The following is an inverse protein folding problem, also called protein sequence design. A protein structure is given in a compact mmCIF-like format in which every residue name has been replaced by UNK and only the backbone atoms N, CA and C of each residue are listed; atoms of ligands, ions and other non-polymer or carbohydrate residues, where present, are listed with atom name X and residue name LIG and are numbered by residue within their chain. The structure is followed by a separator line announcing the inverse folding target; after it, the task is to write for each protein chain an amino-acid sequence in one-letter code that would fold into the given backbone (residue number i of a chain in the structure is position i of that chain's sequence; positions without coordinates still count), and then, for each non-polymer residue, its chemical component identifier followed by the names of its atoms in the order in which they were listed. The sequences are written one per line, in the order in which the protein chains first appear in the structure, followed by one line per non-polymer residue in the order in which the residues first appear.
data_IF_447813467312
#
_entry.id   IF_447813467312
#
_cell.length_a   1.000
_cell.length_b   1.000
_cell.length_c   1.000
_cell.angle_alpha   90.00
_cell.angle_beta   90.00
_cell.angle_gamma   90.00
#
_symmetry.space_group_name_H-M   'P 1'
#
loop_
_entity.id
_entity.type
_entity.pdbx_description
1 polymer ?
#
# COMPACT_ATOMS: atom_id res chain seq x y z
N UNK A 1 2.62 -9.25 25.59
CA UNK A 1 1.41 -8.94 24.23
C UNK A 1 0.07 -9.70 25.48
N UNK A 2 -1.20 -8.49 25.12
CA UNK A 2 -2.47 -8.72 25.62
C UNK A 2 -2.63 -10.07 24.65
N UNK A 3 -3.20 -11.15 25.13
CA UNK A 3 -4.05 -12.61 24.71
C UNK A 3 -4.96 -12.39 24.37
N UNK A 4 -6.10 -11.15 25.02
CA UNK A 4 -7.48 -11.15 25.36
C UNK A 4 -7.67 -10.06 23.98
N UNK A 5 -8.77 -10.73 22.99
CA UNK A 5 -8.93 -9.38 21.57
C UNK A 5 -9.94 -10.72 20.69
N UNK A 6 -10.02 -9.86 19.72
CA UNK A 6 -10.51 -10.26 18.34
C UNK A 6 -10.08 -9.71 16.98
N UNK A 7 -10.10 -10.28 16.08
CA UNK A 7 -9.78 -9.19 14.73
C UNK A 7 -11.07 -9.55 13.82
N UNK A 8 -11.17 -8.35 13.30
CA UNK A 8 -12.67 -8.58 12.29
C UNK A 8 -12.13 -9.05 11.15
N UNK A 9 -12.26 -10.23 10.52
CA UNK A 9 -11.77 -10.41 8.99
C UNK A 9 -13.02 -10.34 8.09
N UNK A 10 -13.32 -9.72 7.09
CA UNK A 10 -13.96 -9.78 6.29
C UNK A 10 -14.31 -11.00 5.13
N UNK A 11 -15.34 -11.62 4.89
CA UNK A 11 -15.75 -12.12 3.92
C UNK A 11 -15.26 -12.39 2.68
N UNK A 12 -14.94 -11.15 2.21
CA UNK A 12 -14.36 -11.40 0.77
C UNK A 12 -12.65 -11.90 0.82
N UNK A 13 -11.98 -12.01 2.46
CA UNK A 13 -11.03 -13.00 1.83
C UNK A 13 -11.08 -14.31 1.30
N UNK A 14 -11.99 -14.76 1.51
CA UNK A 14 -12.29 -16.22 0.37
C UNK A 14 -12.00 -15.84 -0.91
N UNK A 15 -12.10 -14.44 -1.85
CA UNK A 15 -12.18 -14.24 -2.48
C UNK A 15 -10.68 -13.69 -3.00
N UNK A 16 -9.75 -13.80 -2.10
CA UNK A 16 -8.23 -12.81 -2.06
C UNK A 16 -7.49 -14.50 -2.62
N UNK A 17 -6.68 -13.66 -3.83
CA UNK A 17 -5.91 -14.74 -4.25
C UNK A 17 -4.99 -15.41 -3.71
N UNK A 18 -4.67 -15.58 -2.81
CA UNK A 18 -3.60 -16.52 -1.50
C UNK A 18 -4.88 -17.20 -0.95
N UNK A 19 -5.93 -17.41 -0.58
CA UNK A 19 -6.66 -17.99 -0.03
C UNK A 19 -6.35 -19.17 -0.09
N UNK A 20 -6.05 -19.92 -1.49
CA UNK A 20 -6.57 -21.13 -1.99
C UNK A 20 -5.21 -22.06 -1.66
N UNK A 21 -3.88 -20.89 -1.75
CA UNK A 21 -2.68 -21.15 -0.65
C UNK A 21 -2.73 -21.54 0.60
N UNK A 22 -2.88 -22.45 1.11
CA UNK A 22 -2.65 -23.04 2.22
C UNK A 22 -1.58 -22.28 3.15
N UNK A 23 -0.81 -22.62 2.65
CA UNK A 23 0.90 -22.25 3.43
C UNK A 23 0.79 -20.31 3.42
N UNK A 24 0.61 -19.85 2.54
CA UNK A 24 0.64 -18.28 2.42
C UNK A 24 -0.49 -17.83 3.04
N UNK A 25 -1.79 -17.99 3.11
CA UNK A 25 -3.43 -17.87 4.19
C UNK A 25 -2.88 -18.05 5.54
N UNK A 26 -2.35 -19.64 6.11
CA UNK A 26 -1.70 -19.69 7.02
C UNK A 26 -1.12 -18.53 7.84
N UNK A 27 0.20 -18.39 7.02
CA UNK A 27 1.06 -16.96 7.60
C UNK A 27 0.42 -15.73 7.59
N UNK A 28 -0.42 -15.35 7.07
CA UNK A 28 -0.99 -14.01 6.89
C UNK A 28 -2.24 -14.03 7.74
N UNK A 29 -2.48 -15.08 8.26
CA UNK A 29 -4.02 -14.75 9.65
C UNK A 29 -2.85 -15.27 10.70
N UNK A 30 -1.64 -15.65 10.90
CA UNK A 30 -0.80 -16.05 12.04
C UNK A 30 -0.41 -14.46 12.09
N UNK A 31 -0.05 -13.74 10.95
CA UNK A 31 0.74 -12.21 10.73
C UNK A 31 -0.70 -11.21 11.71
N UNK A 32 -1.74 -11.38 11.37
CA UNK A 32 -2.76 -10.69 11.61
C UNK A 32 -3.16 -10.64 12.87
N UNK A 33 -2.85 -11.86 13.47
CA UNK A 33 -3.58 -12.02 14.99
C UNK A 33 -2.37 -11.97 15.84
N UNK A 34 -1.24 -11.93 15.61
CA UNK A 34 0.13 -11.72 16.27
C UNK A 34 0.54 -9.91 15.69
N UNK A 35 -0.26 -9.46 14.89
CA UNK A 35 0.51 -7.61 14.78
C UNK A 35 -0.43 -7.07 15.83
N UNK A 36 0.96 -6.41 16.18
CA UNK A 36 0.42 -5.21 17.61
C UNK A 36 -0.98 -4.12 17.44
N UNK A 37 -1.38 -3.58 18.56
CA UNK A 37 -2.55 -3.12 18.40
C UNK A 37 -2.54 -1.51 18.78
N UNK A 38 -1.38 -1.13 19.78
CA UNK A 38 -0.86 -0.01 19.87
C UNK A 38 0.85 -0.40 19.60
N UNK A 39 1.37 1.22 20.08
CA UNK A 39 2.46 1.24 19.85
C UNK A 39 3.15 0.61 21.19
N UNK A 40 4.21 -0.43 20.80
CA UNK A 40 4.89 -0.98 22.10
C UNK A 40 6.55 -0.80 21.91
N UNK A 41 7.51 -0.76 23.13
CA UNK A 41 8.46 -1.38 22.75
C UNK A 41 9.11 -2.59 22.97
N UNK A 42 9.87 -3.22 22.11
CA UNK A 42 10.50 -4.91 22.26
C UNK A 42 12.11 -4.29 22.00
N UNK A 43 12.84 -4.98 23.17
CA UNK A 43 14.27 -4.59 23.38
C UNK A 43 14.73 -3.70 22.84
N UNK A 44 14.42 -2.67 22.77
CA UNK A 44 14.79 -0.95 22.73
C UNK A 44 14.12 -0.68 20.82
N UNK A 45 13.08 -1.21 20.63
CA UNK A 45 12.81 -1.33 19.48
C UNK A 45 11.26 -0.77 19.55
N UNK A 46 10.67 0.51 18.85
CA UNK A 46 9.42 0.55 18.81
C UNK A 46 8.90 -0.06 17.89
N UNK A 47 7.70 -0.99 17.90
CA UNK A 47 7.01 -1.52 17.06
C UNK A 47 5.61 -0.96 17.32
N UNK A 48 5.18 0.16 15.90
CA UNK A 48 4.03 0.50 15.75
C UNK A 48 2.88 -0.36 15.95
N UNK A 49 1.12 0.07 15.54
CA UNK A 49 0.29 -0.80 15.30
C UNK A 49 0.34 -1.21 14.23
N UNK A 50 -0.06 -2.37 13.86
CA UNK A 50 -0.04 -3.35 12.27
C UNK A 50 1.17 -3.94 12.17
N UNK A 51 2.41 -3.55 12.40
CA UNK A 51 3.91 -4.70 12.90
C UNK A 51 3.83 -6.02 14.04
N UNK A 52 4.45 -6.76 13.66
CA UNK A 52 4.84 -7.94 14.25
C UNK A 52 6.36 -8.41 14.18
N UNK A 53 7.34 -8.67 14.83
CA UNK A 53 8.22 -9.48 15.11
C UNK A 53 8.47 -10.41 14.60
N UNK A 54 8.96 -11.08 13.74
CA UNK A 54 9.22 -12.47 13.31
C UNK A 54 10.45 -13.27 12.68
N UNK A 55 10.76 -14.32 13.58
CA UNK A 55 11.64 -15.17 12.46
C UNK A 55 11.27 -16.77 11.82
N UNK A 56 11.96 -16.96 10.89
CA UNK A 56 11.60 -17.63 10.06
C UNK A 56 11.11 -19.01 10.63
N UNK A 57 12.30 -19.17 11.48
CA UNK A 57 12.37 -20.90 12.04
C UNK A 57 11.56 -20.88 13.36
N UNK A 58 10.96 -19.96 13.91
CA UNK A 58 9.87 -19.73 14.92
C UNK A 58 8.23 -20.10 14.31
N UNK A 59 8.27 -19.12 12.78
CA UNK A 59 7.02 -19.02 12.20
C UNK A 59 6.95 -20.21 11.33
N UNK A 60 7.97 -21.28 10.99
CA UNK A 60 7.85 -22.49 10.57
C UNK A 60 7.41 -23.61 11.90
N UNK A 61 8.18 -23.36 12.95
CA UNK A 61 7.83 -24.19 14.19
C UNK A 61 6.43 -24.03 14.85
N UNK A 62 5.61 -22.69 14.68
CA UNK A 62 4.92 -22.04 15.22
C UNK A 62 3.55 -22.63 14.70
N UNK A 63 3.63 -22.86 13.14
CA UNK A 63 2.68 -23.15 12.15
C UNK A 63 2.74 -24.73 11.21
N UNK A 64 3.42 -25.71 11.97
CA UNK A 64 3.70 -26.98 11.20
C UNK A 64 4.19 -26.56 9.96
N UNK A 65 5.08 -25.30 9.58
CA UNK A 65 5.39 -25.54 7.71
C UNK A 65 7.28 -25.34 8.15
N UNK A 66 7.49 -26.14 6.25
CA UNK A 66 8.85 -25.83 6.52
C UNK A 66 9.06 -24.53 6.61
N UNK A 67 10.45 -24.01 6.28
CA UNK A 67 10.83 -23.03 6.62
C UNK A 67 11.00 -22.35 4.90
N UNK A 68 10.84 -23.35 3.95
CA UNK A 68 10.58 -22.97 2.59
C UNK A 68 9.30 -22.28 2.38
N UNK A 69 8.59 -23.01 2.54
CA UNK A 69 6.73 -22.73 2.67
C UNK A 69 6.82 -21.18 3.50
N UNK A 70 7.12 -21.46 4.81
CA UNK A 70 7.45 -19.90 5.33
C UNK A 70 8.16 -18.61 4.39
N UNK A 71 9.14 -19.02 3.80
CA UNK A 71 9.81 -18.33 2.69
C UNK A 71 8.90 -17.53 1.38
N UNK A 72 8.67 -18.66 1.08
CA UNK A 72 7.42 -18.37 -0.28
C UNK A 72 6.31 -17.75 0.32
N UNK A 73 5.99 -17.72 1.35
CA UNK A 73 4.53 -16.92 1.57
C UNK A 73 4.91 -15.82 1.89
N UNK A 74 5.87 -15.52 2.41
CA UNK A 74 6.27 -14.16 2.87
C UNK A 74 7.11 -13.40 1.51
N UNK A 75 7.33 -13.84 0.48
CA UNK A 75 7.82 -13.62 -0.55
C UNK A 75 6.09 -13.13 -1.59
N UNK A 76 5.32 -14.11 -1.57
CA UNK A 76 3.73 -14.15 -1.92
C UNK A 76 3.34 -13.12 -1.34
N UNK A 77 2.88 -12.56 -0.22
CA UNK A 77 2.33 -12.00 0.39
C UNK A 77 3.32 -9.82 0.26
N UNK A 78 4.12 -10.20 0.16
CA UNK A 78 5.44 -9.44 -0.18
C UNK A 78 5.08 -8.66 -1.93
N UNK A 79 4.94 -9.86 -2.74
CA UNK A 79 4.32 -9.64 -3.96
C UNK A 79 3.15 -8.70 -4.36
N UNK A 80 2.44 -9.04 -3.84
CA UNK A 80 1.21 -8.63 -3.46
C UNK A 80 0.86 -7.21 -2.63
N UNK A 81 1.62 -6.98 -2.17
CA UNK A 81 1.86 -5.74 -1.34
C UNK A 81 0.53 -5.60 -0.24
N UNK A 82 0.74 -7.05 0.40
CA UNK A 82 -0.24 -7.48 1.86
C UNK A 82 1.35 -6.90 3.14
N UNK A 83 2.12 -7.17 2.52
CA UNK A 83 2.42 -6.51 3.84
C UNK A 83 4.33 -6.43 3.22
N UNK A 84 4.72 -5.35 3.66
CA UNK A 84 6.34 -4.96 4.00
C UNK A 84 7.00 -5.58 5.13
N UNK A 85 8.44 -5.85 4.76
CA UNK A 85 9.36 -6.56 5.65
C UNK A 85 10.83 -5.80 5.49
N UNK A 86 11.03 -6.10 6.93
CA UNK A 86 11.82 -5.08 6.85
C UNK A 86 13.43 -6.16 8.03
N UNK A 87 14.58 -6.96 7.11
CA UNK A 87 14.92 -7.69 7.60
C UNK A 87 16.34 -7.34 8.54
N UNK A 88 16.18 -7.52 9.75
CA UNK A 88 17.51 -7.26 10.67
C UNK A 88 18.48 -8.41 10.52
N UNK A 89 20.04 -8.60 11.14
CA UNK A 89 20.71 -9.37 11.83
C UNK A 89 20.17 -10.93 12.60
N UNK A 90 18.84 -10.60 13.32
CA UNK A 90 18.30 -11.74 13.91
C UNK A 90 16.48 -11.84 14.07
N UNK A 91 16.47 -10.99 13.42
CA UNK A 91 14.82 -11.39 13.05
C UNK A 91 14.49 -10.37 11.71
N UNK A 92 13.13 -10.52 11.23
CA UNK A 92 12.07 -9.93 10.65
C UNK A 92 11.18 -8.79 10.95
N UNK A 93 11.12 -7.40 11.35
CA UNK A 93 9.78 -6.76 11.27
C UNK A 93 9.12 -6.83 10.18
N UNK A 94 7.79 -7.34 10.28
CA UNK A 94 6.48 -6.92 9.09
C UNK A 94 5.64 -6.22 9.32
N UNK A 95 5.43 -5.48 8.66
CA UNK A 95 4.20 -4.69 8.71
C UNK A 95 2.96 -4.88 7.87
N UNK A 96 2.11 -4.92 8.27
CA UNK A 96 0.77 -5.40 7.54
C UNK A 96 0.57 -3.50 6.81
N UNK A 97 0.48 -4.46 5.70
CA UNK A 97 -0.23 -3.57 4.90
C UNK A 97 -1.52 -3.30 5.02
N UNK A 98 -2.33 -1.92 4.48
CA UNK A 98 -3.63 -1.64 5.15
C UNK A 98 -4.79 -2.29 6.39
N UNK A 99 -4.22 -2.60 7.33
CA UNK A 99 -4.02 -2.72 8.80
C UNK A 99 -4.96 -1.75 9.11
N UNK A 100 -5.13 -0.92 8.77
CA UNK A 100 -5.97 0.51 9.26
C UNK A 100 -7.40 0.31 8.81
N UNK A 101 -7.44 -0.12 7.53
CA UNK A 101 -8.72 -0.45 6.57
C UNK A 101 -9.44 -1.69 7.38
N UNK A 102 -9.04 -2.67 7.96
CA UNK A 102 -9.19 -3.88 8.47
C UNK A 102 -9.99 -3.82 10.19
N UNK A 103 -9.20 -2.90 10.41
CA UNK A 103 -9.14 -1.96 11.91
C UNK A 103 -10.30 -1.05 12.25
N UNK A 104 -10.39 0.15 11.09
CA UNK A 104 -11.33 1.13 11.15
C UNK A 104 -12.60 0.87 11.48
N UNK A 105 -13.35 0.50 12.83
CA UNK A 105 -14.91 0.64 12.59
C UNK A 105 -15.14 2.03 12.01
N UNK A 106 -15.81 1.95 10.67
CA UNK A 106 -16.71 2.41 10.38
C UNK A 106 -17.62 2.90 10.96
N UNK A 107 -17.88 3.62 12.34
CA UNK A 107 -19.08 4.47 12.78
C UNK A 107 -20.27 4.66 12.27
N UNK A 108 -20.77 3.47 11.01
CA UNK A 108 -21.96 4.25 10.47
C UNK A 108 -22.67 2.62 10.60
N UNK A 109 -23.95 3.27 10.98
CA UNK A 109 -24.91 2.10 11.45
C UNK A 109 -24.96 1.00 13.40
N UNK A 110 -24.37 2.17 14.09
CA UNK A 110 -24.38 1.47 15.63
C UNK A 110 -24.79 2.46 16.52
N UNK A 111 -25.52 3.38 16.30
CA UNK A 111 -26.43 4.33 17.05
C UNK A 111 -27.17 4.50 16.74
N UNK A 112 -28.28 3.72 17.64
CA UNK A 112 -29.34 3.74 17.80
C UNK A 112 -30.12 2.89 19.20
N UNK A 113 -30.22 3.74 20.03
CA UNK A 113 -30.39 3.61 21.08
C UNK A 113 -28.93 2.90 21.86
N UNK A 114 -28.59 4.18 22.95
CA UNK A 114 -28.88 4.90 24.01
C UNK A 114 -28.06 5.84 23.77
N UNK A 115 -29.21 6.97 24.16
CA UNK A 115 -28.84 8.21 24.65
C UNK A 115 -30.09 9.02 24.41
N UNK A 116 -30.98 9.12 25.42
CA UNK A 116 -31.68 10.41 25.96
C UNK A 116 -31.62 11.21 26.69
N UNK A 117 -32.18 12.50 26.82
CA UNK A 117 -31.84 13.22 28.34
C UNK A 117 -30.20 13.72 28.56
N UNK A 118 -30.41 15.09 28.59
CA UNK A 118 -30.90 16.09 28.09
C UNK A 118 -30.49 17.13 27.07
N UNK A 119 -32.07 18.08 26.98
CA UNK A 119 -31.82 19.28 26.23
C UNK A 119 -31.87 20.15 27.18
N UNK A 120 -31.38 21.62 26.95
CA UNK A 120 -31.82 22.72 26.46
C UNK A 120 -30.75 24.11 26.63
N UNK A 121 -31.02 24.73 25.54
CA UNK A 121 -30.56 25.57 25.41
C UNK A 121 -30.85 27.37 25.84
N UNK A 122 -30.04 28.15 26.05
CA UNK A 122 -30.53 29.52 26.81
C UNK A 122 -29.45 30.77 26.05
N UNK A 123 -30.19 31.57 24.95
CA UNK A 123 -29.60 33.05 24.73
C UNK A 123 -29.84 33.71 25.18
N UNK A 124 -28.46 34.61 26.01
CA UNK A 124 -28.64 36.58 25.68
C UNK A 124 -27.77 36.74 26.51
N UNK A 125 -27.15 37.91 25.48
CA UNK A 125 -26.21 39.32 25.92
C UNK A 125 -26.84 40.19 26.67
N UNK A 126 -26.23 41.70 27.54
CA UNK A 126 -24.88 41.92 26.59
C UNK A 126 -24.06 42.68 27.93
N UNK A 127 -23.20 43.71 27.62
CA UNK A 127 -22.63 45.08 28.28
C UNK A 127 -21.44 44.40 29.22
N UNK A 128 -20.23 45.01 29.02
CA UNK A 128 -20.17 46.65 28.16
C UNK A 128 -18.54 47.04 28.53
N UNK A 129 -18.04 47.79 27.24
CA UNK A 129 -16.62 48.34 26.79
C UNK A 129 -15.18 48.33 27.58
N UNK A 130 -14.22 48.48 27.14
CA UNK A 130 -13.38 49.79 26.39
C UNK A 130 -12.73 49.44 25.45
N UNK A 131 -11.98 50.27 24.19
CA UNK A 131 -11.39 50.70 23.23
C UNK A 131 -10.30 52.48 24.57
N UNK A 132 -9.09 52.53 23.40
CA UNK A 132 -8.73 52.36 21.66
C UNK A 132 -7.10 51.92 22.26
N UNK A 133 -6.37 52.48 21.92
CA UNK A 133 -5.84 53.23 19.99
C UNK A 133 -4.79 52.57 19.20
N UNK A 134 -4.72 53.12 17.90
CA UNK A 134 -3.71 53.62 16.97
C UNK A 134 -2.40 52.57 16.78
N UNK A 135 -1.90 52.41 15.53
CA UNK A 135 -2.41 53.28 14.33
C UNK A 135 -1.59 52.41 12.83
N UNK A 136 -2.25 53.20 11.47
CA UNK A 136 -1.36 53.02 10.40
C UNK A 136 -0.84 51.53 9.69
N UNK A 137 -1.63 51.55 8.40
CA UNK A 137 -1.55 51.88 7.30
C UNK A 137 0.15 51.20 6.71
N UNK A 138 0.24 50.45 5.77
CA UNK A 138 -0.38 50.83 4.48
C UNK A 138 0.75 49.63 3.14
N UNK A 139 0.26 48.82 2.47
CA UNK A 139 -1.58 48.68 1.26
C UNK A 139 -1.08 47.30 0.25
N UNK A 140 -2.37 46.93 0.49
CA UNK A 140 -2.63 46.84 -1.21
C UNK A 140 -1.59 46.15 -2.39
N UNK A 141 -1.87 44.99 -3.07
CA UNK A 141 -3.25 44.91 -4.13
C UNK A 141 -3.25 43.85 -4.89
N UNK A 142 -4.44 42.99 -4.99
CA UNK A 142 -4.67 42.20 -6.63
C UNK A 142 -3.86 41.27 -6.89
N UNK A 143 -4.66 40.41 -7.20
CA UNK A 143 -5.18 39.65 -8.07
C UNK A 143 -4.59 39.16 -9.63
N UNK A 144 -4.79 38.18 -10.71
CA UNK A 144 -5.79 37.54 -10.62
C UNK A 144 -5.67 35.91 -11.19
N UNK A 145 -7.03 34.86 -11.46
CA UNK A 145 -6.43 33.80 -12.01
C UNK A 145 -6.64 33.74 -13.18
N UNK A 146 -5.88 32.47 -14.04
CA UNK A 146 -6.08 31.69 -15.05
C UNK A 146 -6.30 30.68 -15.18
N UNK A 147 -6.71 30.08 -16.20
CA UNK A 147 -6.66 28.25 -16.24
C UNK A 147 -6.12 28.20 -18.10
N UNK A 148 -5.33 27.23 -18.07
CA UNK A 148 -5.59 26.54 -19.52
C UNK A 148 -4.65 25.51 -19.21
N UNK A 149 -4.90 24.53 -19.97
CA UNK A 149 -4.57 22.83 -20.47
C UNK A 149 -3.99 22.66 -21.66
N UNK A 150 -3.70 21.71 -22.19
CA UNK A 150 -3.21 21.29 -23.28
C UNK A 150 -1.33 21.70 -23.62
N UNK A 151 -0.80 20.11 -23.88
CA UNK A 151 0.31 19.13 -24.41
C UNK A 151 2.04 19.70 -24.29
N UNK A 152 2.62 19.10 -24.56
CA UNK A 152 3.86 18.51 -24.54
C UNK A 152 4.33 18.92 -26.04
N UNK A 153 5.74 19.25 -25.96
CA UNK A 153 7.42 19.63 -25.01
C UNK A 153 8.19 21.14 -25.86
N UNK A 154 9.01 21.60 -25.86
CA UNK A 154 10.62 21.19 -25.87
C UNK A 154 11.43 20.70 -24.84
N UNK A 155 12.80 20.21 -25.65
CA UNK A 155 13.74 19.63 -24.46
C UNK A 155 14.59 20.66 -24.34
N UNK A 156 15.48 20.44 -23.10
CA UNK A 156 17.09 20.64 -23.15
C UNK A 156 17.51 19.93 -21.43
N UNK A 157 18.59 19.58 -21.06
CA UNK A 157 18.77 19.30 -19.72
C UNK A 157 19.98 20.62 -19.56
N UNK A 158 20.51 20.14 -18.00
CA UNK A 158 21.04 19.16 -17.38
C UNK A 158 20.79 19.17 -15.66
N UNK A 159 21.40 18.33 -14.94
CA UNK A 159 21.24 17.98 -13.28
C UNK A 159 20.07 17.46 -12.82
N UNK A 160 20.40 16.52 -12.13
CA UNK A 160 19.43 15.96 -11.44
C UNK A 160 18.53 15.18 -11.39
N UNK A 161 18.66 13.83 -11.91
CA UNK A 161 17.63 12.77 -12.58
C UNK A 161 17.01 12.15 -11.59
N UNK A 162 15.69 12.64 -12.02
CA UNK A 162 13.86 12.42 -11.09
C UNK A 162 13.96 11.66 -12.78
N UNK A 163 13.76 10.30 -12.77
CA UNK A 163 12.88 8.77 -13.39
C UNK A 163 11.42 9.74 -13.62
N UNK A 164 11.39 10.23 -15.15
CA UNK A 164 9.68 11.04 -15.04
C UNK A 164 9.28 9.21 -15.65
N UNK A 165 8.01 8.69 -15.26
CA UNK A 165 7.32 8.10 -16.14
C UNK A 165 7.26 8.11 -17.42
N UNK A 166 7.47 7.16 -18.15
CA UNK A 166 7.32 7.23 -19.60
C UNK A 166 5.57 7.23 -20.30
N UNK A 167 5.30 8.06 -21.38
CA UNK A 167 3.80 7.85 -21.96
C UNK A 167 3.49 6.44 -22.56
N UNK A 168 2.25 6.22 -22.46
CA UNK A 168 1.79 5.48 -23.10
C UNK A 168 2.58 4.84 -24.08
N UNK A 169 2.09 5.77 -24.94
CA UNK A 169 3.18 5.59 -26.27
C UNK A 169 4.84 5.53 -26.67
N UNK A 170 5.39 5.88 -25.45
CA UNK A 170 6.60 5.29 -25.39
C UNK A 170 6.69 3.79 -25.39
N UNK A 171 5.89 3.63 -24.83
CA UNK A 171 5.97 2.07 -24.10
C UNK A 171 5.56 1.35 -25.45
N UNK A 172 4.12 1.75 -26.06
CA UNK A 172 3.55 0.76 -26.89
C UNK A 172 4.65 0.88 -28.37
N UNK A 173 5.37 2.32 -28.29
CA UNK A 173 6.39 1.75 -29.58
C UNK A 173 7.61 0.90 -29.43
N UNK A 174 8.33 0.53 -27.88
CA UNK A 174 9.27 -0.11 -27.43
C UNK A 174 8.60 -1.85 -27.30
N UNK A 175 6.98 -1.95 -27.43
CA UNK A 175 6.62 -3.34 -27.36
C UNK A 175 6.56 -3.79 -28.96
N UNK A 176 5.91 -2.60 -29.75
CA UNK A 176 5.91 -3.04 -31.31
C UNK A 176 7.20 -3.46 -31.84
N UNK A 177 8.20 -2.52 -31.60
CA UNK A 177 9.93 -2.50 -32.16
C UNK A 177 10.66 -4.38 -31.09
N UNK A 178 10.27 -4.32 -30.45
CA UNK A 178 10.25 -5.62 -29.75
C UNK A 178 9.26 -7.03 -30.21
N UNK A 179 8.28 -7.01 -30.52
CA UNK A 179 7.27 -7.28 -31.57
C UNK A 179 6.80 -8.77 -30.15
N UNK A 180 6.90 -8.09 -29.09
CA UNK A 180 6.34 -8.62 -28.04
C UNK A 180 5.04 -8.75 -27.32
N UNK A 181 4.35 -8.45 -27.94
CA UNK A 181 2.98 -8.72 -27.60
C UNK A 181 2.09 -8.04 -26.65
N UNK A 182 2.84 -7.18 -25.94
CA UNK A 182 2.66 -7.03 -24.67
C UNK A 182 1.72 -5.39 -25.31
N UNK A 183 0.58 -5.31 -24.07
CA UNK A 183 -0.38 -3.89 -23.62
C UNK A 183 0.46 -3.06 -23.02
N UNK A 184 0.43 -2.04 -23.70
CA UNK A 184 1.60 -0.83 -23.28
C UNK A 184 0.33 0.03 -22.18
N UNK A 185 -0.55 -0.19 -22.29
CA UNK A 185 -1.70 0.74 -21.07
C UNK A 185 -1.83 -0.39 -20.25
N UNK A 186 -2.00 -1.45 -20.13
CA UNK A 186 -2.04 -2.54 -19.08
C UNK A 186 -0.40 -2.23 -17.95
N UNK A 187 0.54 -2.22 -18.89
CA UNK A 187 2.02 -1.89 -18.23
C UNK A 187 2.26 -0.75 -17.34
N UNK A 188 1.83 0.13 -18.50
CA UNK A 188 1.45 1.56 -17.47
C UNK A 188 0.75 2.09 -16.08
N UNK A 189 -0.35 1.35 -16.60
CA UNK A 189 -1.26 1.25 -15.33
C UNK A 189 -0.91 0.72 -14.31
N UNK A 190 -0.80 -0.53 -14.09
CA UNK A 190 0.56 -1.07 -13.13
C UNK A 190 1.23 -0.97 -12.35
N UNK A 191 2.65 0.01 -13.42
CA UNK A 191 3.18 0.84 -12.77
C UNK A 191 2.68 2.63 -12.27
N UNK A 192 2.01 2.87 -12.53
CA UNK A 192 0.97 4.09 -12.26
C UNK A 192 0.66 4.13 -11.37
N UNK A 193 -0.38 2.78 -10.96
CA UNK A 193 -0.98 2.50 -9.87
C UNK A 193 -0.28 2.49 -8.28
N UNK A 194 1.19 1.80 -8.80
CA UNK A 194 2.31 1.87 -7.70
C UNK A 194 3.22 2.57 -7.47
N UNK A 195 2.94 3.74 -7.87
CA UNK A 195 4.27 5.28 -8.25
C UNK A 195 5.19 5.06 -8.56
N UNK A 196 5.50 3.89 -9.69
CA UNK A 196 6.64 3.57 -10.22
C UNK A 196 7.87 2.95 -9.89
N UNK A 197 7.03 2.26 -8.98
CA UNK A 197 8.37 1.25 -7.57
C UNK A 197 8.56 0.26 -8.07
N UNK A 198 9.60 -0.61 -8.36
CA UNK A 198 10.23 -1.91 -8.15
C UNK A 198 10.77 -2.36 -6.84
N UNK A 199 10.03 -3.21 -6.25
CA UNK A 199 10.48 -3.59 -4.61
C UNK A 199 10.51 -2.27 -4.07
N UNK A 200 11.26 -1.81 -3.08
CA UNK A 200 11.50 -0.89 -2.23
C UNK A 200 12.25 0.65 -3.00
N UNK A 201 12.57 0.38 -4.47
CA UNK A 201 13.14 1.14 -4.67
C UNK A 201 12.19 1.75 -6.28
N UNK A 202 12.36 3.42 -6.64
CA UNK A 202 11.45 3.51 -7.81
C UNK A 202 12.72 3.16 -8.72
N UNK A 203 11.51 2.58 -9.81
CA UNK A 203 11.89 2.20 -11.56
C UNK A 203 12.95 3.12 -11.67
N UNK A 204 13.92 2.45 -12.62
CA UNK A 204 14.96 3.40 -12.96
C UNK A 204 15.14 2.84 -14.74
N UNK A 205 14.69 2.22 -14.85
CA UNK A 205 14.85 1.49 -16.72
C UNK A 205 13.42 1.01 -16.30
N UNK A 206 12.21 1.13 -17.45
CA UNK A 206 11.22 0.56 -17.74
C UNK A 206 11.02 -0.46 -19.00
N UNK A 207 12.29 -0.01 -19.87
CA UNK A 207 12.40 -0.51 -20.58
C UNK A 207 12.92 -2.14 -19.96
N UNK A 208 13.71 -2.57 -19.06
CA UNK A 208 14.12 -3.46 -18.74
C UNK A 208 13.09 -4.15 -17.46
N UNK A 209 11.52 -3.31 -17.29
CA UNK A 209 10.97 -3.56 -16.87
C UNK A 209 9.70 -4.79 -18.02
N UNK A 210 9.60 -3.81 -19.23
CA UNK A 210 8.91 -4.64 -20.10
C UNK A 210 9.69 -6.31 -20.85
N UNK A 211 11.08 -5.96 -20.78
CA UNK A 211 12.00 -7.30 -20.42
C UNK A 211 11.63 -8.10 -19.63
N UNK A 212 10.94 -7.81 -18.44
CA UNK A 212 10.63 -9.17 -17.48
C UNK A 212 9.19 -9.47 -17.82
N UNK A 213 8.47 -8.62 -18.03
CA UNK A 213 6.74 -9.43 -18.36
C UNK A 213 7.14 -9.69 -19.75
N UNK A 214 8.06 -9.58 -20.70
CA UNK A 214 7.88 -10.95 -21.83
C UNK A 214 8.40 -12.10 -21.42
N UNK A 215 9.54 -12.01 -20.11
CA UNK A 215 9.57 -13.39 -19.90
C UNK A 215 8.77 -14.43 -19.16
N UNK A 216 8.44 -13.67 -18.12
CA UNK A 216 7.00 -14.24 -17.33
C UNK A 216 6.02 -14.80 -18.48
N UNK A 217 5.51 -13.69 -19.02
CA UNK A 217 4.67 -14.31 -20.59
C UNK A 217 4.53 -15.22 -21.10
N UNK A 218 6.01 -15.55 -21.53
CA UNK A 218 6.58 -16.76 -22.40
C UNK A 218 6.53 -17.78 -21.58
N UNK A 219 7.00 -17.82 -20.11
CA UNK A 219 6.85 -19.11 -19.21
C UNK A 219 5.78 -19.38 -19.14
N UNK A 220 4.36 -18.42 -18.84
CA UNK A 220 3.11 -18.86 -18.62
C UNK A 220 2.59 -19.23 -19.71
N UNK A 221 2.80 -19.13 -20.96
CA UNK A 221 2.88 -20.03 -22.25
C UNK A 221 3.43 -20.97 -22.53
N UNK A 222 4.90 -21.56 -22.23
CA UNK A 222 5.27 -23.12 -22.08
C UNK A 222 4.80 -23.98 -21.34
N UNK A 223 4.38 -23.54 -19.54
CA UNK A 223 4.08 -24.37 -18.84
C UNK A 223 2.56 -24.57 -19.49
N UNK A 224 1.58 -23.80 -19.83
CA UNK A 224 0.42 -24.19 -20.41
C UNK A 224 0.45 -25.15 -21.27
N UNK A 225 1.30 -25.12 -22.40
CA UNK A 225 1.56 -25.81 -23.70
C UNK A 225 1.84 -27.16 -23.15
N UNK A 226 2.84 -27.43 -21.96
CA UNK A 226 2.92 -28.42 -20.82
C UNK A 226 1.91 -29.16 -20.45
N UNK A 227 1.16 -28.24 -20.05
CA UNK A 227 -0.26 -28.71 -19.14
C UNK A 227 -1.56 -29.34 -19.84
N UNK A 228 -0.95 -28.85 -21.59
CA UNK A 228 -1.89 -29.41 -22.27
C UNK A 228 -1.63 -30.68 -22.87
N UNK A 229 -0.36 -30.75 -23.21
CA UNK A 229 0.00 -32.21 -23.93
C UNK A 229 0.50 -33.24 -22.83
N UNK A 230 0.16 -33.36 -21.46
CA UNK A 230 -0.21 -34.32 -20.73
C UNK A 230 -1.56 -35.07 -20.73
N UNK A 231 -1.97 -34.73 -21.19
CA UNK A 231 -3.55 -34.55 -21.41
C UNK A 231 -4.03 -35.84 -22.77
#
# INVERSE_FOLDING_TARGET
MSVNGFIKLHRKMTEWGWYTDASTKVVFLHLLLTANYQETEWKGIKIKPGQVVVGRKKLAQDLGLSERQVRTALEHLKSTNEVTIEVTNKFSIVTIENWAKYQLINNDNDQQNDQQRDQQPTNKRPATDQQPTTSKERKESKKEKKVKNINNPPIIPPEGKRVVPPTVEEVRDFCLERNNGIDAEAFVDFYQSKGWYVGKNKMKDWKAAVRTWERSRRKQESDRKADFMDL
#
